data_IF_441717344521
#
_entry.id   IF_441717344521
#
_cell.length_a   1.000
_cell.length_b   1.000
_cell.length_c   1.000
_cell.angle_alpha   90.00
_cell.angle_beta   90.00
_cell.angle_gamma   90.00
#
_symmetry.space_group_name_H-M   'P 1'
#
loop_
_entity.id
_entity.type
_entity.pdbx_description
1 polymer ?
#
# COMPACT_ATOMS: atom_id res chain seq x y z
N UNK A 1 -4.07 -5.18 -26.01
CA UNK A 1 -3.23 -4.93 -25.39
C UNK A 1 -3.25 -4.98 -23.64
N UNK A 2 -2.37 -5.56 -23.19
CA UNK A 2 -2.00 -4.78 -21.58
C UNK A 2 -2.66 -3.95 -20.91
N UNK A 3 -3.44 -3.65 -19.89
CA UNK A 3 -3.28 -2.43 -19.19
C UNK A 3 -2.43 -2.21 -18.45
N UNK A 4 -1.68 -0.69 -18.44
CA UNK A 4 -0.47 -0.56 -17.85
C UNK A 4 -0.80 -0.81 -16.15
N UNK A 5 -2.28 -0.53 -16.30
CA UNK A 5 -2.32 -0.10 -13.97
C UNK A 5 -2.65 -1.70 -13.74
N UNK A 6 -2.68 -2.62 -14.42
CA UNK A 6 -2.88 -4.04 -14.22
C UNK A 6 -1.74 -4.36 -13.61
N UNK A 7 -2.41 -5.10 -11.64
CA UNK A 7 -1.04 -5.90 -10.83
C UNK A 7 -1.07 -7.14 -11.48
N UNK A 8 0.26 -7.54 -11.47
CA UNK A 8 0.38 -9.05 -12.48
C UNK A 8 -0.24 -9.84 -10.82
N UNK A 9 -0.62 -11.24 -10.97
CA UNK A 9 -0.66 -11.57 -10.12
C UNK A 9 0.32 -12.02 -9.23
N UNK A 10 1.66 -12.45 -10.02
CA UNK A 10 2.56 -12.73 -8.96
C UNK A 10 3.22 -12.11 -8.60
N UNK A 11 2.97 -10.52 -8.16
CA UNK A 11 3.15 -8.98 -7.72
C UNK A 11 2.53 -9.00 -6.95
N UNK A 12 0.90 -9.46 -6.87
CA UNK A 12 0.67 -9.15 -6.28
C UNK A 12 0.52 -10.30 -4.79
N UNK A 13 0.36 -11.72 -5.63
CA UNK A 13 0.88 -12.41 -4.04
C UNK A 13 2.23 -12.10 -3.17
N UNK A 14 3.55 -11.72 -3.77
CA UNK A 14 4.54 -11.03 -3.05
C UNK A 14 4.16 -9.77 -2.15
N UNK A 15 3.62 -9.16 -2.34
CA UNK A 15 2.98 -7.82 -1.81
C UNK A 15 2.36 -8.60 -0.55
N UNK A 16 1.27 -9.78 -1.14
CA UNK A 16 0.28 -10.03 0.15
C UNK A 16 1.01 -10.48 1.26
N UNK A 17 2.08 -11.34 0.58
CA UNK A 17 3.14 -12.22 1.39
C UNK A 17 3.52 -11.13 2.48
N UNK A 18 4.19 -10.29 1.78
CA UNK A 18 4.76 -9.22 2.52
C UNK A 18 4.20 -8.69 3.90
N UNK A 19 2.85 -8.38 3.23
CA UNK A 19 1.94 -7.46 4.40
C UNK A 19 1.98 -8.77 5.28
N UNK A 20 1.22 -9.74 4.73
CA UNK A 20 1.16 -10.70 6.49
C UNK A 20 2.11 -11.16 7.16
N UNK A 21 3.47 -10.84 6.53
CA UNK A 21 4.89 -11.69 7.43
C UNK A 21 4.84 -10.56 8.02
N UNK A 22 5.09 -9.07 7.56
CA UNK A 22 5.02 -7.81 8.27
C UNK A 22 4.43 -7.16 9.34
N UNK A 23 3.22 -7.61 9.18
CA UNK A 23 2.11 -6.79 9.98
C UNK A 23 0.70 -7.89 10.69
N UNK A 24 0.93 -9.13 10.02
CA UNK A 24 -0.06 -9.88 10.22
C UNK A 24 -1.53 -9.52 9.10
N UNK A 25 -1.74 -8.82 8.14
CA UNK A 25 -2.38 -8.14 7.91
C UNK A 25 -2.74 -8.66 6.36
N UNK A 26 -3.72 -9.00 6.01
CA UNK A 26 -4.52 -9.34 4.52
C UNK A 26 -4.58 -8.37 3.80
N UNK A 27 -4.40 -8.35 2.24
CA UNK A 27 -4.71 -7.72 1.17
C UNK A 27 -6.54 -7.40 1.45
N UNK A 28 -7.33 -6.84 1.67
CA UNK A 28 -8.52 -6.54 1.61
C UNK A 28 -8.94 -5.75 0.05
N UNK A 29 -8.37 -5.41 -0.85
CA UNK A 29 -8.77 -4.74 -1.92
C UNK A 29 -7.54 -4.44 -2.84
N UNK A 30 -7.80 -4.43 -3.84
CA UNK A 30 -6.35 -4.48 -5.08
C UNK A 30 -7.58 -3.41 -5.92
N UNK A 31 -6.98 -2.18 -6.55
CA UNK A 31 -7.32 -1.61 -7.39
C UNK A 31 -6.59 -0.67 -8.25
N UNK A 32 -6.31 -0.80 -9.93
CA UNK A 32 -5.17 -0.53 -10.74
C UNK A 32 -4.13 -1.01 -9.54
N UNK A 33 -3.15 0.12 -9.56
CA UNK A 33 -1.93 -0.42 -8.91
C UNK A 33 -1.63 0.08 -7.62
N UNK A 34 -2.80 -0.02 -7.48
CA UNK A 34 -3.15 0.17 -5.44
C UNK A 34 -3.82 -1.41 -5.22
N UNK A 35 -3.08 -1.21 -3.67
CA UNK A 35 -3.28 -2.33 -2.68
C UNK A 35 -3.77 -2.12 -1.69
N UNK A 36 -4.58 -2.51 -0.94
CA UNK A 36 -5.11 -1.59 0.31
C UNK A 36 -4.78 -2.70 1.35
N UNK A 37 -4.31 -2.09 2.50
CA UNK A 37 -4.39 -3.43 3.71
C UNK A 37 -5.64 -3.63 4.18
N UNK A 38 -5.85 -4.48 4.98
CA UNK A 38 -7.18 -4.52 6.04
C UNK A 38 -7.32 -3.68 7.32
N UNK A 39 -9.05 -3.24 7.26
CA UNK A 39 -8.84 -1.93 8.17
C UNK A 39 -8.43 -0.70 7.00
N UNK A 40 -8.01 -0.54 6.18
CA UNK A 40 -7.28 0.41 5.41
C UNK A 40 -6.60 0.91 6.38
N UNK A 41 -5.24 0.57 6.60
CA UNK A 41 -4.23 1.14 7.64
C UNK A 41 -3.34 1.35 7.06
N UNK A 42 -3.01 1.33 5.31
CA UNK A 42 -2.09 1.61 4.52
C UNK A 42 -2.62 1.40 3.02
N UNK A 43 -2.17 2.13 2.24
CA UNK A 43 -2.11 1.54 0.71
C UNK A 43 -0.43 1.47 0.32
N UNK A 44 -0.41 0.33 -0.42
CA UNK A 44 1.22 -0.07 -1.44
C UNK A 44 0.83 0.52 -3.23
N UNK A 45 1.53 1.17 -2.98
CA UNK A 45 1.37 1.36 -4.95
C UNK A 45 2.61 0.37 -5.56
N UNK A 46 2.11 0.13 -6.69
CA UNK A 46 3.09 -0.62 -7.24
C UNK A 46 3.85 0.25 -8.03
N UNK A 47 5.42 -0.24 -8.39
CA UNK A 47 6.39 0.29 -9.10
C UNK A 47 5.83 0.84 -10.73
N UNK A 48 5.97 1.63 -11.25
CA UNK A 48 6.06 1.67 -12.51
C UNK A 48 6.89 0.46 -13.23
N UNK A 49 6.31 -0.09 -14.32
CA UNK A 49 7.37 -1.43 -14.80
C UNK A 49 8.59 -0.75 -14.93
N UNK A 50 9.21 -2.27 -14.52
CA UNK A 50 10.60 -2.49 -14.37
C UNK A 50 10.82 -2.15 -12.96
N UNK A 51 10.23 -1.39 -12.00
CA UNK A 51 10.83 -0.90 -10.61
C UNK A 51 10.68 -1.89 -9.80
N UNK A 52 11.15 -2.14 -8.68
CA UNK A 52 11.26 -2.66 -7.64
C UNK A 52 10.61 -1.85 -6.33
N UNK A 53 10.51 -0.23 -6.50
CA UNK A 53 10.23 0.31 -5.33
C UNK A 53 8.66 0.34 -5.38
N UNK A 54 8.54 0.07 -4.01
CA UNK A 54 6.70 0.22 -3.69
C UNK A 54 6.81 1.22 -2.80
N UNK A 55 5.42 2.00 -3.12
CA UNK A 55 5.30 3.41 -2.85
C UNK A 55 4.31 2.87 -1.49
N UNK A 56 4.17 3.51 -0.35
CA UNK A 56 3.77 3.22 1.03
C UNK A 56 3.38 4.95 1.87
N UNK A 57 1.92 4.59 1.97
CA UNK A 57 0.86 6.01 2.47
C UNK A 57 0.16 5.22 3.45
N UNK A 58 0.23 5.92 4.75
CA UNK A 58 -0.34 5.25 6.06
C UNK A 58 -1.57 6.13 6.21
N UNK A 59 -2.89 5.14 6.78
CA UNK A 59 -3.85 6.12 7.07
C UNK A 59 -3.11 7.69 7.95
N UNK A 60 -4.22 8.34 8.06
CA UNK A 60 -3.90 9.72 8.94
C UNK A 60 -4.00 8.91 10.22
N UNK A 61 -5.33 8.38 10.56
CA UNK A 61 -5.78 8.46 11.71
C UNK A 61 -4.75 7.51 12.37
N UNK A 62 -3.95 6.85 11.76
CA UNK A 62 -3.06 5.44 12.45
C UNK A 62 -2.10 6.29 13.15
N UNK A 63 -2.05 5.71 14.18
CA UNK A 63 -0.78 6.31 15.52
C UNK A 63 0.41 6.51 14.95
N UNK A 64 1.22 7.76 15.17
CA UNK A 64 2.67 7.40 14.35
C UNK A 64 3.56 6.69 15.08
N UNK A 65 3.43 6.08 16.24
CA UNK A 65 4.34 4.91 17.13
C UNK A 65 4.02 3.68 15.63
N UNK A 66 2.23 3.22 15.41
CA UNK A 66 2.38 1.97 14.82
C UNK A 66 2.64 2.28 13.49
N UNK A 67 2.78 3.52 12.81
CA UNK A 67 2.72 3.81 11.29
C UNK A 67 4.62 3.14 11.27
N UNK A 68 5.61 3.77 12.10
CA UNK A 68 6.74 3.19 11.93
C UNK A 68 7.03 2.06 12.16
N UNK A 69 6.39 1.50 13.31
CA UNK A 69 6.72 -0.10 13.93
C UNK A 69 6.49 -0.83 12.28
N UNK A 70 4.89 -0.32 11.80
CA UNK A 70 4.60 -1.40 10.59
C UNK A 70 5.79 -1.14 9.14
N UNK A 71 6.04 0.11 9.16
CA UNK A 71 6.73 0.57 8.21
C UNK A 71 7.82 -0.22 7.91
N UNK A 72 8.34 0.02 9.49
CA UNK A 72 9.98 -1.14 9.24
C UNK A 72 9.36 -2.18 9.91
N UNK A 73 8.45 -2.87 9.35
CA UNK A 73 8.45 -4.42 9.50
C UNK A 73 8.11 -4.73 8.41
N UNK A 74 7.31 -3.59 7.06
CA UNK A 74 7.03 -3.72 6.20
C UNK A 74 8.42 -3.48 4.98
N UNK A 75 9.51 -2.92 5.66
CA UNK A 75 10.64 -2.64 4.92
C UNK A 75 11.51 -3.85 4.85
N UNK A 76 11.70 -4.36 6.15
CA UNK A 76 12.36 -5.56 6.25
C UNK A 76 12.13 -6.60 5.44
N UNK A 77 10.25 -7.21 5.48
CA UNK A 77 9.84 -8.04 5.08
C UNK A 77 10.23 -7.81 3.12
N UNK A 78 10.29 -6.75 2.73
CA UNK A 78 9.87 -6.23 1.50
C UNK A 78 11.48 -6.78 1.12
N UNK A 79 12.81 -6.20 2.01
CA UNK A 79 14.00 -6.27 1.03
C UNK A 79 14.37 -7.81 1.39
N UNK A 80 13.80 -8.70 2.26
CA UNK A 80 13.96 -10.01 2.21
C UNK A 80 13.19 -10.38 0.85
N UNK A 81 12.21 -9.96 0.41
CA UNK A 81 11.36 -10.48 -1.08
C UNK A 81 12.01 -9.63 -2.28
N UNK A 82 13.18 -9.54 -2.05
CA UNK A 82 13.62 -8.57 -3.36
C UNK A 82 13.24 -7.28 -3.84
N UNK A 83 12.33 -7.02 -3.00
CA UNK A 83 12.09 -5.84 -3.11
C UNK A 83 12.19 -4.56 -2.51
N UNK A 84 12.04 -3.38 -2.31
CA UNK A 84 12.25 -2.02 -1.28
C UNK A 84 11.17 -1.23 -1.57
N UNK A 85 10.67 -0.84 -0.13
CA UNK A 85 9.63 -0.17 0.07
C UNK A 85 9.75 1.49 0.72
N UNK A 86 9.04 2.51 0.10
CA UNK A 86 9.06 3.66 0.03
C UNK A 86 7.84 4.33 1.20
N UNK A 87 8.45 5.29 2.32
CA UNK A 87 7.74 5.69 2.64
C UNK A 87 7.35 7.08 2.11
N UNK A 88 5.93 7.45 1.75
CA UNK A 88 5.47 8.30 1.11
C UNK A 88 4.74 9.46 1.64
N UNK A 89 3.72 9.20 2.29
CA UNK A 89 3.26 10.05 3.60
C UNK A 89 2.00 9.24 4.00
N UNK A 90 1.26 10.20 3.99
CA UNK A 90 -0.11 10.32 4.31
C UNK A 90 -1.05 9.62 3.43
N UNK A 91 -2.46 9.53 3.39
CA UNK A 91 -3.54 9.21 2.86
C UNK A 91 -4.84 9.31 3.65
N UNK A 92 -5.75 9.70 3.08
CA UNK A 92 -7.07 10.07 3.81
C UNK A 92 -8.16 9.82 2.80
N UNK A 93 -9.29 8.85 3.52
CA UNK A 93 -10.38 8.00 2.62
C UNK A 93 -11.91 9.20 2.52
N UNK A 94 -12.19 9.82 1.88
CA UNK A 94 -13.17 10.84 1.78
C UNK A 94 -14.92 10.18 1.03
N UNK A 95 -15.23 10.45 1.58
CA UNK A 95 -16.65 9.34 1.21
C UNK A 95 -17.79 10.84 0.56
N UNK A 96 -17.69 10.68 -0.67
CA UNK A 96 -19.21 11.75 -1.40
C UNK A 96 -19.97 11.42 -0.88
N UNK A 97 -20.83 12.69 -0.32
CA UNK A 97 -22.34 12.79 0.27
C UNK A 97 -23.05 12.00 -0.77
N UNK A 98 -24.04 11.35 -0.29
CA UNK A 98 -24.78 10.78 -1.03
C UNK A 98 -24.59 9.55 -2.09
N UNK A 99 -23.03 9.80 -2.29
CA UNK A 99 -22.67 8.26 -3.11
C UNK A 99 -22.12 7.30 -2.40
N UNK A 100 -21.82 6.31 -3.28
CA UNK A 100 -20.88 5.34 -3.07
C UNK A 100 -19.51 5.11 -3.34
N UNK A 101 -19.14 6.53 -3.73
CA UNK A 101 -18.00 6.91 -4.24
C UNK A 101 -16.92 7.07 -3.18
N UNK A 102 -15.70 6.84 -3.03
CA UNK A 102 -14.72 6.97 -2.24
C UNK A 102 -13.66 7.56 -2.70
N UNK A 103 -13.24 8.95 -2.74
CA UNK A 103 -12.01 10.13 -3.06
C UNK A 103 -11.04 9.42 -1.93
N UNK A 104 -9.87 9.12 -2.54
CA UNK A 104 -8.52 9.19 -1.69
C UNK A 104 -7.79 10.06 -1.85
N UNK A 105 -7.72 11.06 -0.95
CA UNK A 105 -6.65 12.34 -0.78
C UNK A 105 -4.72 11.44 -0.28
N UNK A 106 -3.81 11.92 -1.01
CA UNK A 106 -2.91 11.59 -0.76
C UNK A 106 -2.26 13.03 -0.14
N UNK A 107 -1.29 12.67 0.90
CA UNK A 107 -0.77 13.71 1.27
C UNK A 107 1.06 13.54 1.09
N UNK A 108 1.82 13.86 0.22
CA UNK A 108 3.19 13.19 0.01
C UNK A 108 3.56 13.96 1.00
N UNK A 109 4.99 13.29 2.00
CA UNK A 109 5.73 13.89 2.90
C UNK A 109 6.49 14.16 1.81
N UNK A 110 7.32 15.30 2.48
CA UNK A 110 8.39 16.57 2.12
C UNK A 110 9.39 16.97 2.35
#
# INVERSE_FOLDING_TARGET
MKEQTEIEFYELEKVRFITKDACGLDIAYAYEDLVFAEHGLFIIQFPNEGGKVLNCWFNKDCIELNRVNMFNSLAKSATLNGMEISYNGKFEMIQKDGLEEIDIKFDDMN
#
